data_IF_089473372279
#
_entry.id   IF_089473372279
#
_cell.length_a   1.000
_cell.length_b   1.000
_cell.length_c   1.000
_cell.angle_alpha   90.00
_cell.angle_beta   90.00
_cell.angle_gamma   90.00
#
_symmetry.space_group_name_H-M   'P 1'
#
loop_
_entity.id
_entity.type
_entity.pdbx_description
1 polymer ?
#
# COMPACT_ATOMS: atom_id res chain seq x y z
N UNK A 1 -17.40 -26.76 15.30
CA UNK A 1 -18.42 -25.60 15.57
C UNK A 1 -17.54 -24.64 14.52
N UNK A 2 -18.08 -24.12 14.56
CA UNK A 2 -17.87 -23.07 13.38
C UNK A 2 -17.94 -21.33 14.09
N UNK A 3 -16.88 -20.84 14.48
CA UNK A 3 -16.48 -19.83 15.41
C UNK A 3 -15.84 -18.97 14.76
N UNK A 4 -16.59 -17.41 15.36
CA UNK A 4 -16.47 -16.33 14.40
C UNK A 4 -14.45 -15.75 15.22
N UNK A 5 -14.40 -15.13 14.15
CA UNK A 5 -12.98 -14.41 14.59
C UNK A 5 -12.56 -13.10 14.96
N UNK A 6 -12.33 -12.61 15.82
CA UNK A 6 -12.07 -11.58 16.39
C UNK A 6 -10.96 -11.06 16.87
N UNK A 7 -10.91 -9.92 16.40
CA UNK A 7 -9.38 -9.29 16.79
C UNK A 7 -9.12 -8.96 18.77
N UNK A 8 -8.22 -9.50 19.32
CA UNK A 8 -8.01 -9.78 20.46
C UNK A 8 -7.72 -8.74 21.55
N UNK A 9 -7.23 -7.53 20.49
CA UNK A 9 -6.96 -5.82 21.32
C UNK A 9 -8.64 -5.32 21.14
N UNK A 10 -9.22 -5.23 19.80
CA UNK A 10 -10.17 -3.69 19.45
C UNK A 10 -11.53 -4.77 19.59
N UNK A 11 -11.91 -6.41 19.84
CA UNK A 11 -13.02 -7.61 19.58
C UNK A 11 -13.77 -7.34 18.91
N UNK A 12 -12.83 -6.23 17.68
CA UNK A 12 -13.87 -6.17 15.63
C UNK A 12 -13.74 -7.74 15.49
N UNK A 13 -14.99 -8.01 14.78
CA UNK A 13 -15.00 -9.19 13.63
C UNK A 13 -14.33 -9.09 12.50
N UNK A 14 -13.59 -10.28 12.59
CA UNK A 14 -12.76 -10.85 11.49
C UNK A 14 -13.40 -10.91 10.59
N UNK A 15 -13.97 -12.72 10.89
CA UNK A 15 -14.71 -13.45 10.75
C UNK A 15 -16.02 -13.78 10.38
N UNK A 16 -17.03 -13.64 9.98
CA UNK A 16 -18.41 -14.14 10.46
C UNK A 16 -18.73 -15.24 9.96
N UNK A 17 -18.96 -16.65 10.28
CA UNK A 17 -19.98 -17.32 9.75
C UNK A 17 -21.39 -16.75 9.35
N UNK A 18 -21.94 -16.92 8.25
CA UNK A 18 -23.39 -17.13 7.61
C UNK A 18 -23.70 -18.26 7.54
N UNK A 19 -25.05 -18.35 8.37
CA UNK A 19 -25.90 -19.89 8.47
C UNK A 19 -26.84 -19.28 7.17
N UNK A 20 -26.03 -20.73 6.50
CA UNK A 20 -27.03 -21.24 5.26
C UNK A 20 -26.75 -22.74 5.34
N UNK A 21 -28.45 -23.72 5.79
CA UNK A 21 -28.17 -25.07 6.23
C UNK A 21 -27.90 -25.34 4.85
N UNK A 22 -27.31 -24.82 3.38
CA UNK A 22 -27.02 -25.66 2.49
C UNK A 22 -25.68 -25.03 1.74
N UNK A 23 -25.01 -24.20 2.82
CA UNK A 23 -23.39 -23.37 2.15
C UNK A 23 -22.87 -23.55 3.23
N UNK A 24 -21.79 -23.62 3.32
CA UNK A 24 -20.62 -22.95 4.67
C UNK A 24 -20.09 -21.74 4.21
N UNK A 25 -20.60 -20.81 4.23
CA UNK A 25 -20.23 -19.28 3.98
C UNK A 25 -19.58 -18.22 4.97
N UNK A 26 -18.38 -18.21 4.76
CA UNK A 26 -17.94 -17.11 6.05
C UNK A 26 -17.32 -15.88 5.37
N UNK A 27 -18.41 -14.51 5.88
CA UNK A 27 -18.04 -13.07 5.77
C UNK A 27 -16.81 -12.31 6.49
N UNK A 28 -15.35 -12.72 5.58
CA UNK A 28 -14.06 -11.94 6.11
C UNK A 28 -14.17 -10.62 5.63
N UNK A 29 -14.06 -9.49 6.99
CA UNK A 29 -13.94 -8.14 6.73
C UNK A 29 -12.88 -8.11 6.83
N UNK A 30 -12.17 -8.06 5.51
CA UNK A 30 -10.15 -6.96 5.00
C UNK A 30 -10.60 -5.55 5.76
N UNK A 31 -10.46 -5.15 6.81
CA UNK A 31 -11.07 -3.38 6.95
C UNK A 31 -9.51 -2.89 6.42
N UNK A 32 -8.15 -3.73 6.40
CA UNK A 32 -7.31 -2.69 6.00
C UNK A 32 -7.11 -2.18 4.92
N UNK A 33 -7.73 -3.31 3.83
CA UNK A 33 -8.23 -2.56 2.13
C UNK A 33 -8.82 -1.65 2.28
N UNK A 34 -9.42 -1.34 2.82
CA UNK A 34 -10.37 0.30 2.90
C UNK A 34 -9.45 1.84 3.33
N UNK A 35 -8.25 1.04 3.84
CA UNK A 35 -7.07 2.04 4.45
C UNK A 35 -5.82 2.20 3.80
N UNK A 36 -5.42 0.98 4.09
CA UNK A 36 -3.73 0.84 3.39
C UNK A 36 -3.82 0.92 1.84
N UNK A 37 -2.84 2.01 1.63
CA UNK A 37 -2.81 2.11 0.18
C UNK A 37 -2.52 0.61 -0.48
N UNK A 38 -2.62 0.92 -1.55
CA UNK A 38 -2.34 -1.01 -2.03
C UNK A 38 -1.21 -0.45 -2.71
N UNK A 39 -0.24 -1.56 -3.06
CA UNK A 39 1.03 -1.67 -3.92
C UNK A 39 0.33 -2.66 -4.97
N UNK A 40 0.75 -2.80 -6.04
CA UNK A 40 1.40 -4.26 -7.00
C UNK A 40 2.12 -3.99 -7.73
N UNK A 41 2.49 -5.02 -8.51
CA UNK A 41 3.21 -5.07 -9.86
C UNK A 41 2.89 -4.93 -10.99
N UNK A 42 3.14 -3.75 -11.74
CA UNK A 42 2.44 -3.67 -13.10
C UNK A 42 3.58 -4.21 -14.16
N UNK A 43 4.82 -4.02 -13.74
CA UNK A 43 5.53 -4.65 -14.88
C UNK A 43 7.12 -4.62 -13.99
N UNK A 44 7.73 -6.19 -14.33
CA UNK A 44 9.11 -6.66 -14.12
C UNK A 44 9.54 -6.93 -15.33
N UNK A 45 10.78 -6.24 -15.39
CA UNK A 45 12.06 -6.65 -16.66
C UNK A 45 12.55 -7.92 -16.48
N UNK A 46 13.87 -7.65 -17.31
CA UNK A 46 14.52 -9.22 -16.96
C UNK A 46 15.28 -9.33 -15.69
N UNK A 47 15.05 -9.69 -14.93
CA UNK A 47 16.05 -9.53 -13.69
C UNK A 47 17.55 -10.50 -13.73
N UNK A 48 18.64 -9.71 -13.57
CA UNK A 48 19.97 -10.66 -13.61
C UNK A 48 20.68 -10.43 -12.53
N UNK A 49 21.42 -11.40 -12.04
CA UNK A 49 22.25 -11.12 -10.66
C UNK A 49 23.22 -10.12 -11.01
N UNK A 50 23.57 -9.28 -10.04
CA UNK A 50 24.30 -8.17 -9.69
C UNK A 50 23.70 -7.07 -10.59
N UNK A 51 22.57 -6.80 -11.61
CA UNK A 51 22.78 -5.71 -12.76
C UNK A 51 21.04 -5.19 -12.23
N UNK A 52 21.03 -4.16 -11.83
CA UNK A 52 20.20 -2.89 -11.72
C UNK A 52 19.20 -3.04 -12.55
N UNK A 53 17.85 -3.07 -12.12
CA UNK A 53 16.63 -3.09 -12.78
C UNK A 53 15.71 -2.02 -12.43
N UNK A 54 15.09 -1.90 -13.27
CA UNK A 54 13.96 -1.03 -12.91
C UNK A 54 12.38 -1.40 -12.39
N UNK A 55 11.85 -1.96 -11.52
CA UNK A 55 10.24 -2.69 -11.45
C UNK A 55 9.16 -1.43 -11.27
N UNK A 56 8.28 -1.87 -12.42
CA UNK A 56 7.15 -0.73 -11.91
C UNK A 56 6.21 -0.90 -11.43
N UNK A 57 5.72 -0.55 -9.72
CA UNK A 57 4.86 -0.94 -9.29
C UNK A 57 4.41 0.16 -9.28
N UNK A 58 2.25 0.12 -8.56
CA UNK A 58 1.57 1.13 -8.37
C UNK A 58 1.09 1.23 -7.43
N UNK A 59 0.82 2.13 -6.70
CA UNK A 59 0.80 2.98 -5.34
C UNK A 59 -1.22 3.16 -5.84
N UNK A 60 -2.12 2.74 -5.24
CA UNK A 60 -3.58 3.26 -4.93
C UNK A 60 -4.42 3.95 -4.04
N UNK A 61 -4.51 4.70 -3.52
CA UNK A 61 -5.19 5.33 -2.85
C UNK A 61 -6.58 4.66 -2.19
N UNK A 62 -7.00 3.91 -1.28
CA UNK A 62 -8.42 3.84 -1.32
C UNK A 62 -9.42 4.61 -0.15
N UNK A 63 -8.87 5.47 0.02
CA UNK A 63 -9.62 6.83 0.82
C UNK A 63 -9.90 8.12 0.11
N UNK A 64 -10.90 8.22 0.68
CA UNK A 64 -11.27 9.83 -0.33
C UNK A 64 -10.24 11.11 0.08
N UNK A 65 -9.79 11.37 0.59
CA UNK A 65 -8.59 12.38 1.28
C UNK A 65 -7.43 11.84 0.70
N UNK A 66 -6.52 12.79 0.07
CA UNK A 66 -5.49 12.73 -0.35
C UNK A 66 -4.58 12.25 1.09
N UNK A 67 -3.29 11.65 0.66
CA UNK A 67 -2.49 10.31 1.31
C UNK A 67 -0.95 10.44 1.48
N UNK A 68 -0.43 11.32 1.95
CA UNK A 68 0.95 11.70 1.74
C UNK A 68 1.79 9.95 2.43
N UNK A 69 2.89 9.14 1.19
CA UNK A 69 3.11 7.72 1.60
C UNK A 69 4.74 8.07 1.12
N UNK A 70 5.50 7.59 2.26
CA UNK A 70 7.09 7.44 2.22
C UNK A 70 7.28 6.32 2.23
N UNK A 71 8.51 6.07 1.57
CA UNK A 71 9.03 4.50 1.17
C UNK A 71 10.61 4.74 2.14
N UNK A 72 10.81 3.49 2.46
CA UNK A 72 12.42 3.36 3.03
C UNK A 72 12.27 2.16 2.57
N UNK A 73 14.12 1.29 2.44
CA UNK A 73 14.61 0.16 2.15
C UNK A 73 14.30 -0.51 3.93
N UNK A 74 14.58 -1.85 3.78
CA UNK A 74 14.78 -2.08 5.21
C UNK A 74 16.10 -1.95 5.54
N UNK A 75 16.76 -1.82 6.49
CA UNK A 75 17.64 -1.96 7.05
C UNK A 75 19.13 -3.12 7.33
N UNK A 76 19.70 -3.42 6.89
CA UNK A 76 20.77 -4.25 7.53
C UNK A 76 20.30 -4.52 8.85
N UNK A 77 19.97 -6.41 9.29
CA UNK A 77 19.42 -6.50 10.62
C UNK A 77 18.00 -6.27 10.85
N UNK A 78 17.51 -5.64 9.97
CA UNK A 78 16.09 -5.59 10.40
C UNK A 78 15.55 -6.98 10.56
N UNK A 79 14.53 -7.28 11.47
CA UNK A 79 14.03 -8.75 11.81
C UNK A 79 12.90 -8.93 10.95
N UNK A 80 12.66 -7.95 10.36
CA UNK A 80 11.65 -7.83 9.62
C UNK A 80 11.94 -8.55 7.57
N UNK A 81 13.14 -8.27 7.63
CA UNK A 81 13.79 -8.77 6.39
C UNK A 81 14.49 -9.81 6.22
N UNK A 82 13.75 -11.12 6.43
CA UNK A 82 14.07 -12.55 6.60
C UNK A 82 14.20 -13.10 5.05
N UNK A 83 13.61 -12.58 4.04
CA UNK A 83 13.13 -13.07 2.99
C UNK A 83 14.02 -12.52 1.94
N UNK A 84 14.66 -11.73 1.92
CA UNK A 84 14.80 -10.64 0.58
C UNK A 84 16.39 -11.42 0.07
N UNK A 85 16.03 -11.31 -1.29
CA UNK A 85 17.18 -12.08 -2.48
C UNK A 85 17.94 -10.74 -2.89
N UNK A 86 17.50 -9.79 -2.65
CA UNK A 86 17.38 -8.13 -3.39
C UNK A 86 17.80 -7.18 -2.86
N UNK A 87 18.87 -6.29 -3.58
CA UNK A 87 18.67 -4.92 -2.49
C UNK A 87 17.74 -3.59 -3.47
N UNK A 88 17.14 -3.39 -2.76
CA UNK A 88 16.03 -2.36 -3.16
C UNK A 88 16.53 -0.97 -3.07
N UNK A 89 16.16 -0.27 -4.07
CA UNK A 89 16.38 1.52 -3.74
C UNK A 89 15.21 2.15 -4.40
N UNK A 90 14.36 2.37 -2.84
CA UNK A 90 12.90 3.30 -3.55
C UNK A 90 13.23 4.64 -3.21
N UNK A 91 12.05 5.41 -3.88
CA UNK A 91 12.02 7.04 -3.66
C UNK A 91 12.37 7.66 -2.53
N UNK A 92 13.52 8.51 -2.93
CA UNK A 92 13.54 8.76 -1.49
C UNK A 92 11.89 10.25 -1.20
N UNK A 93 11.72 10.59 -1.98
CA UNK A 93 10.76 11.73 -2.11
C UNK A 93 9.31 11.13 -1.56
N UNK A 94 8.79 11.99 -1.20
CA UNK A 94 7.38 12.02 -0.75
C UNK A 94 6.58 11.31 -2.18
N UNK A 95 5.57 10.85 -1.51
CA UNK A 95 4.09 9.90 -2.97
C UNK A 95 3.38 10.89 -2.41
N UNK A 96 2.56 11.72 -2.99
CA UNK A 96 1.48 11.94 -2.85
C UNK A 96 0.31 11.62 -3.94
N UNK A 97 -0.96 11.13 -2.97
CA UNK A 97 -1.84 10.29 -3.93
C UNK A 97 -3.22 11.12 -3.99
N UNK A 98 -3.74 11.45 -4.56
CA UNK A 98 -5.30 12.06 -4.69
C UNK A 98 -6.56 10.90 -4.18
N UNK A 99 -7.17 11.53 -3.72
CA UNK A 99 -7.76 11.01 -2.61
C UNK A 99 -9.13 10.56 -3.94
N UNK A 100 -9.67 8.73 -3.66
CA UNK A 100 -10.62 8.40 -4.27
C UNK A 100 -11.77 9.02 -4.32
N UNK A 101 -11.86 9.24 -5.41
CA UNK A 101 -13.46 10.13 -6.19
C UNK A 101 -14.21 9.15 -6.89
N UNK A 102 -15.40 8.86 -6.62
CA UNK A 102 -16.44 7.96 -7.02
C UNK A 102 -17.27 8.56 -8.07
N UNK A 103 -17.41 10.16 -8.24
CA UNK A 103 -17.88 10.86 -8.98
C UNK A 103 -17.18 11.67 -10.11
N UNK A 104 -15.61 11.29 -10.02
CA UNK A 104 -14.68 11.93 -11.17
C UNK A 104 -14.60 10.95 -12.50
N UNK A 105 -15.38 10.09 -12.89
CA UNK A 105 -16.21 9.28 -13.57
C UNK A 105 -16.96 9.94 -14.88
N UNK A 106 -17.96 10.73 -13.62
CA UNK A 106 -19.01 11.43 -14.26
C UNK A 106 -19.19 12.96 -14.41
N UNK A 107 -18.39 13.74 -14.17
CA UNK A 107 -17.76 14.69 -13.66
C UNK A 107 -16.82 15.24 -14.54
N UNK A 108 -17.19 15.69 -16.13
CA UNK A 108 -16.46 15.81 -16.99
C UNK A 108 -15.81 17.59 -16.79
N UNK A 109 -16.26 18.45 -16.06
CA UNK A 109 -15.62 19.67 -15.69
C UNK A 109 -14.87 19.36 -14.22
N UNK A 110 -14.54 18.43 -13.68
CA UNK A 110 -13.59 18.80 -12.60
C UNK A 110 -11.82 18.70 -12.97
N UNK A 111 -11.69 19.84 -12.24
CA UNK A 111 -10.14 20.25 -12.85
C UNK A 111 -9.26 19.28 -12.04
N UNK A 112 -8.14 18.96 -13.29
CA UNK A 112 -6.98 18.39 -13.01
C UNK A 112 -5.92 18.44 -11.38
N UNK A 113 -6.23 18.05 -10.67
CA UNK A 113 -5.08 18.21 -9.55
C UNK A 113 -4.01 18.50 -9.79
N UNK A 114 -3.16 19.48 -9.64
CA UNK A 114 -2.06 19.70 -10.06
C UNK A 114 -1.00 18.83 -9.62
N UNK A 115 -0.58 17.70 -9.46
CA UNK A 115 0.76 16.81 -8.81
C UNK A 115 1.63 17.11 -9.65
N UNK A 116 2.57 18.04 -8.52
CA UNK A 116 3.85 18.26 -9.26
C UNK A 116 4.65 16.59 -8.85
N UNK A 117 4.97 16.07 -9.92
CA UNK A 117 5.08 14.81 -9.56
C UNK A 117 6.85 14.37 -10.54
N UNK A 118 7.67 13.75 -9.71
CA UNK A 118 8.76 13.73 -10.57
C UNK A 118 9.01 13.25 -11.76
N UNK A 119 9.53 12.98 -12.68
CA UNK A 119 9.46 11.91 -13.33
C UNK A 119 10.65 10.82 -13.72
N UNK A 120 10.89 11.39 -13.01
CA UNK A 120 11.95 10.53 -12.52
C UNK A 120 11.84 9.22 -11.66
N UNK A 121 10.69 9.41 -10.75
CA UNK A 121 10.08 8.32 -9.57
C UNK A 121 9.19 8.44 -10.23
N UNK A 122 7.83 8.75 -10.81
CA UNK A 122 6.71 8.33 -11.13
C UNK A 122 6.19 8.23 -12.44
N UNK A 123 6.09 7.21 -12.96
CA UNK A 123 5.82 6.78 -14.16
C UNK A 123 4.60 7.31 -15.12
N UNK A 124 3.55 7.72 -14.39
CA UNK A 124 1.63 7.72 -14.42
C UNK A 124 1.67 8.56 -13.27
N UNK A 125 0.53 9.05 -13.68
CA UNK A 125 -0.71 9.38 -12.76
C UNK A 125 -2.00 9.17 -12.95
N UNK A 126 -3.16 8.06 -12.23
CA UNK A 126 -4.54 8.13 -13.09
C UNK A 126 -5.32 7.85 -12.14
N UNK A 127 -5.89 9.24 -11.35
CA UNK A 127 -6.97 9.09 -10.45
C UNK A 127 -6.17 9.19 -9.44
N UNK A 128 -6.71 8.60 -8.44
CA UNK A 128 -5.92 7.98 -6.90
C UNK A 128 -4.87 7.14 -6.73
N UNK A 129 -4.47 6.95 -8.37
CA UNK A 129 -3.29 5.71 -8.94
C UNK A 129 -2.02 6.46 -9.27
N UNK A 130 -0.74 6.34 -8.67
CA UNK A 130 0.19 6.71 -9.38
C UNK A 130 1.56 5.39 -9.58
N UNK A 131 1.43 5.14 -10.58
CA UNK A 131 2.93 4.15 -10.51
C UNK A 131 4.10 4.55 -10.82
N UNK A 132 5.42 3.95 -9.89
CA UNK A 132 6.16 5.06 -9.27
C UNK A 132 7.60 3.03 -9.23
N UNK A 133 8.85 4.36 -10.46
CA UNK A 133 9.67 2.87 -10.13
C UNK A 133 10.59 2.72 -8.80
N UNK A 134 10.95 1.71 -8.76
CA UNK A 134 11.68 0.77 -7.78
C UNK A 134 13.17 0.87 -8.41
N UNK A 135 14.29 0.39 -8.25
CA UNK A 135 15.30 -0.50 -8.26
C UNK A 135 15.84 -1.37 -7.85
N UNK A 136 15.97 -2.73 -8.13
CA UNK A 136 16.31 -3.38 -7.69
C UNK A 136 17.72 -4.60 -8.56
N UNK A 137 18.77 -4.71 -7.32
CA UNK A 137 19.62 -5.48 -7.56
C UNK A 137 19.62 -6.91 -7.33
N UNK A 138 19.58 -8.09 -7.40
CA UNK A 138 19.17 -9.34 -7.13
C UNK A 138 20.92 -9.69 -6.71
N UNK A 139 21.36 -10.41 -5.91
CA UNK A 139 21.99 -10.80 -4.70
C UNK A 139 22.52 -11.91 -4.96
N UNK A 140 21.63 -12.98 -4.98
CA UNK A 140 21.88 -14.50 -4.75
C UNK A 140 22.00 -15.28 -6.23
N UNK A 141 22.69 -15.90 -6.35
CA UNK A 141 22.91 -16.40 -8.20
C UNK A 141 22.09 -17.86 -7.83
N UNK A 142 21.25 -18.12 -7.08
CA UNK A 142 20.34 -19.08 -6.65
C UNK A 142 19.20 -19.39 -7.25
N UNK A 143 18.82 -20.56 -7.69
CA UNK A 143 17.77 -20.75 -8.68
C UNK A 143 16.65 -20.81 -7.68
N UNK A 144 16.16 -19.22 -7.60
CA UNK A 144 15.03 -19.42 -6.40
C UNK A 144 14.20 -17.56 -6.92
N UNK A 145 13.25 -17.38 -7.05
CA UNK A 145 12.22 -16.23 -7.17
C UNK A 145 13.14 -14.87 -6.68
N UNK A 146 13.44 -13.67 -6.88
CA UNK A 146 14.01 -12.53 -6.84
C UNK A 146 12.69 -11.82 -5.47
N UNK A 147 13.20 -11.72 -4.36
CA UNK A 147 12.18 -11.32 -3.26
C UNK A 147 13.01 -9.81 -2.92
N UNK A 148 11.72 -8.78 -2.54
CA UNK A 148 12.68 -7.76 -1.73
C UNK A 148 11.56 -7.25 -0.91
N UNK A 149 12.10 -6.59 0.50
CA UNK A 149 11.19 -5.95 1.15
C UNK A 149 11.81 -4.72 1.33
N UNK A 150 10.77 -3.78 1.76
CA UNK A 150 10.86 -2.28 1.73
C UNK A 150 9.27 -1.91 3.00
N UNK A 151 9.83 -0.83 3.46
CA UNK A 151 8.21 -0.14 4.28
C UNK A 151 7.81 0.88 3.28
N UNK A 152 6.60 1.02 3.69
CA UNK A 152 5.83 2.03 3.53
C UNK A 152 5.34 2.49 4.57
N UNK A 153 5.17 3.68 4.80
CA UNK A 153 5.00 4.71 5.69
C UNK A 153 4.19 5.67 5.12
N UNK A 154 2.56 5.90 5.69
CA UNK A 154 1.51 6.82 5.35
C UNK A 154 0.29 7.19 6.60
N UNK A 155 -0.03 8.19 6.34
CA UNK A 155 -0.97 9.14 7.18
C UNK A 155 -2.14 8.28 7.14
N UNK A 156 -2.75 8.03 8.61
CA UNK A 156 -3.86 7.72 8.63
C UNK A 156 -5.18 8.33 9.42
N UNK A 157 -6.38 8.56 8.90
CA UNK A 157 -7.04 9.17 10.17
C UNK A 157 -8.07 8.07 10.50
N UNK A 158 -8.04 8.21 11.71
CA UNK A 158 -9.34 7.54 12.23
C UNK A 158 -10.33 7.58 11.96
N UNK A 159 -11.35 7.81 11.63
CA UNK A 159 -12.51 8.36 10.78
C UNK A 159 -14.06 7.68 12.07
N UNK A 160 -13.21 6.17 12.85
CA UNK A 160 -14.29 5.67 13.77
C UNK A 160 -14.16 6.24 14.85
N UNK A 161 -13.17 7.40 15.43
CA UNK A 161 -13.31 8.21 16.37
C UNK A 161 -14.22 9.03 16.74
N UNK A 162 -15.04 8.87 17.68
CA UNK A 162 -15.59 9.86 18.40
C UNK A 162 -15.21 11.10 17.93
N UNK A 163 -15.87 11.95 17.13
CA UNK A 163 -15.40 13.60 16.80
C UNK A 163 -16.22 14.24 18.59
N UNK A 164 -15.03 14.57 18.86
CA UNK A 164 -15.66 15.58 20.05
C UNK A 164 -16.16 16.75 19.70
N UNK A 165 -17.33 16.92 19.87
CA UNK A 165 -18.03 18.59 19.66
C UNK A 165 -17.41 19.75 20.47
N UNK A 166 -16.43 20.58 19.97
CA UNK A 166 -16.04 21.49 20.61
C UNK A 166 -16.80 22.38 20.59
N UNK A 167 -16.93 23.24 21.69
CA UNK A 167 -17.75 24.44 22.08
C UNK A 167 -17.86 25.44 21.07
N UNK A 168 -16.22 25.92 21.05
CA UNK A 168 -16.02 26.56 19.93
C UNK A 168 -15.14 26.55 18.90
N UNK A 169 -15.49 26.87 17.49
CA UNK A 169 -14.84 26.79 16.08
C UNK A 169 -14.96 25.72 15.46
N UNK A 170 -14.74 25.57 14.32
CA UNK A 170 -14.83 24.64 13.16
C UNK A 170 -14.13 23.35 13.58
N UNK A 171 -15.07 22.05 13.49
CA UNK A 171 -14.56 20.58 13.81
C UNK A 171 -13.32 20.33 13.45
N UNK A 172 -12.87 19.86 14.79
CA UNK A 172 -11.09 19.84 14.49
C UNK A 172 -10.95 18.40 13.99
N UNK A 173 -10.70 17.69 12.80
CA UNK A 173 -10.67 17.20 12.00
C UNK A 173 -9.76 15.69 12.67
N UNK A 174 -9.52 14.80 13.08
CA UNK A 174 -9.51 14.11 13.39
C UNK A 174 -7.74 13.66 13.13
N UNK A 175 -6.93 13.70 14.37
CA UNK A 175 -5.37 13.84 14.14
C UNK A 175 -4.62 12.83 13.51
N UNK A 176 -4.02 13.22 12.37
CA UNK A 176 -3.13 12.31 11.45
C UNK A 176 -2.30 11.40 11.99
N UNK A 177 -2.34 9.95 12.34
CA UNK A 177 -1.04 9.34 12.91
C UNK A 177 -0.63 8.49 11.48
N UNK A 178 0.73 8.54 12.05
CA UNK A 178 1.57 7.66 11.23
C UNK A 178 1.81 5.74 10.77
N UNK A 179 1.19 5.45 10.24
CA UNK A 179 1.42 4.31 10.00
C UNK A 179 2.64 3.52 9.39
N UNK A 180 3.83 2.60 9.42
CA UNK A 180 4.07 1.86 8.46
C UNK A 180 4.22 0.24 8.51
N UNK A 181 4.48 -0.25 7.52
CA UNK A 181 3.91 -1.47 6.74
C UNK A 181 5.18 -2.24 6.15
N UNK A 182 5.46 -3.41 6.60
CA UNK A 182 6.51 -3.98 6.24
C UNK A 182 5.79 -4.66 4.67
N UNK A 183 6.78 -4.38 3.90
CA UNK A 183 6.03 -4.84 2.44
C UNK A 183 6.88 -5.80 1.58
N UNK A 184 6.75 -7.37 1.74
CA UNK A 184 7.12 -8.03 0.54
C UNK A 184 7.06 -8.31 -0.80
N UNK A 185 7.66 -8.32 -1.72
CA UNK A 185 7.11 -8.32 -2.98
C UNK A 185 8.10 -9.55 -3.45
N UNK A 186 7.57 -10.41 -4.21
CA UNK A 186 7.97 -11.82 -4.89
C UNK A 186 8.03 -11.40 -6.43
N UNK A 187 9.23 -11.00 -6.86
CA UNK A 187 9.35 -10.79 -8.47
C UNK A 187 9.53 -11.74 -9.51
N UNK A 188 9.03 -12.94 -8.78
CA UNK A 188 9.49 -14.06 -9.78
C UNK A 188 11.49 -14.85 -9.83
N UNK A 189 11.36 -15.70 -11.44
CA UNK A 189 12.62 -16.04 -10.92
C UNK A 189 13.91 -15.20 -12.13
N UNK A 190 14.79 -15.19 -11.44
CA UNK A 190 16.31 -14.57 -12.65
C UNK A 190 16.00 -15.08 -14.24
N UNK A 191 16.32 -14.07 -15.07
CA UNK A 191 15.96 -14.18 -16.66
C UNK A 191 17.77 -15.14 -16.51
N UNK A 192 17.81 -16.21 -17.47
CA UNK A 192 18.82 -16.92 -17.47
C UNK A 192 19.97 -16.21 -18.74
#
# INVERSE_FOLDING_TARGET
MKRSLRCRKCEHNLSKPEFNPTSIKFKIQLVAVSYIPEVRIMSIPNLRTMKESQVLLTLTNPVENITHVTLSACEDEDPDDINSTAKVMVPSKELVLAGKDAAAEYDELAEPQDFQDDPDVVAFRKSNKIGFFIKVIPQKEEDGDVTVSFKIRHDFRNLAAPVKPSEEGPETPAEAIWLTHHVELSLGPLAL
#
